data_IF_335980086995
#
_entry.id   IF_335980086995
#
_cell.length_a   1.000
_cell.length_b   1.000
_cell.length_c   1.000
_cell.angle_alpha   90.00
_cell.angle_beta   90.00
_cell.angle_gamma   90.00
#
_symmetry.space_group_name_H-M   'P 1'
#
loop_
_entity.id
_entity.type
_entity.pdbx_description
1 polymer ?
#
# COMPACT_ATOMS: atom_id res chain seq x y z
N UNK A 1 -16.55 -11.21 2.30
CA UNK A 1 -14.93 -10.44 3.05
C UNK A 1 -13.90 -11.24 1.56
N UNK A 2 -13.28 -10.80 0.58
CA UNK A 2 -12.52 -10.94 -0.44
C UNK A 2 -11.19 -10.45 0.15
N UNK A 3 -10.02 -11.57 0.01
CA UNK A 3 -8.99 -11.31 0.26
C UNK A 3 -8.08 -10.97 -1.39
N UNK A 4 -6.93 -9.93 -1.37
CA UNK A 4 -6.16 -9.85 -2.69
C UNK A 4 -5.85 -11.47 -2.53
N UNK A 5 -6.02 -11.97 -3.97
CA UNK A 5 -5.33 -13.10 -5.15
C UNK A 5 -3.80 -13.13 -4.12
N UNK A 6 -3.34 -14.15 -4.31
CA UNK A 6 -1.78 -14.61 -3.99
C UNK A 6 -1.01 -13.55 -2.90
N UNK A 7 -1.61 -13.10 -1.82
CA UNK A 7 -1.65 -12.17 -1.16
C UNK A 7 0.17 -12.59 -0.64
N UNK A 8 0.24 -13.44 -0.24
CA UNK A 8 1.26 -14.35 0.58
C UNK A 8 2.42 -13.98 -0.41
N UNK A 9 1.93 -14.17 -1.81
CA UNK A 9 3.25 -13.85 -2.71
C UNK A 9 3.27 -12.28 -3.31
N UNK A 10 2.99 -11.15 -2.49
CA UNK A 10 2.62 -9.66 -2.72
C UNK A 10 4.54 -9.50 -2.81
N UNK A 11 4.32 -8.11 -4.02
CA UNK A 11 6.08 -8.07 -4.18
C UNK A 11 5.65 -6.23 -3.59
N UNK A 12 6.38 -6.17 -3.10
CA UNK A 12 6.42 -4.45 -2.73
C UNK A 12 8.01 -3.70 -3.23
N UNK A 13 8.12 -3.13 -4.09
CA UNK A 13 9.70 -3.22 -4.64
C UNK A 13 10.29 -2.02 -4.18
N UNK A 14 11.51 -1.78 -3.62
CA UNK A 14 12.89 -1.11 -2.64
C UNK A 14 12.07 0.09 -3.34
N UNK A 15 12.85 0.09 -4.86
CA UNK A 15 12.76 1.34 -5.60
C UNK A 15 11.24 2.42 -5.33
N UNK A 16 9.76 0.90 -5.09
CA UNK A 16 8.77 2.38 -5.53
C UNK A 16 8.78 2.80 -3.75
N UNK A 17 9.30 2.06 -2.73
CA UNK A 17 8.91 2.51 -1.51
C UNK A 17 10.32 3.69 -1.03
N UNK A 18 10.79 3.40 -1.88
CA UNK A 18 12.08 4.64 -1.25
C UNK A 18 11.76 5.99 -2.42
N UNK A 19 11.23 5.46 -3.51
CA UNK A 19 11.68 6.95 -4.59
C UNK A 19 10.23 7.83 -5.17
N UNK A 20 9.11 6.56 -4.93
CA UNK A 20 7.77 7.17 -4.97
C UNK A 20 7.07 7.50 -3.34
N UNK A 21 6.80 6.67 -2.55
CA UNK A 21 6.15 6.74 -1.09
C UNK A 21 7.21 7.57 -0.02
N UNK A 22 8.50 7.24 0.14
CA UNK A 22 9.53 8.01 0.91
C UNK A 22 9.81 9.24 0.33
N UNK A 23 9.54 9.52 -1.34
CA UNK A 23 10.38 10.61 -1.43
C UNK A 23 9.71 11.70 -1.71
N UNK A 24 10.31 12.93 -0.94
CA UNK A 24 9.55 14.35 -0.71
C UNK A 24 9.85 15.09 -1.64
N UNK A 25 10.78 14.76 -2.45
CA UNK A 25 10.84 15.51 -3.86
C UNK A 25 10.14 15.82 -5.19
N UNK A 26 9.26 14.72 -4.76
CA UNK A 26 8.14 14.39 -5.81
C UNK A 26 6.85 15.26 -5.47
N UNK A 27 6.91 15.97 -6.33
CA UNK A 27 5.82 16.96 -6.04
C UNK A 27 4.34 16.20 -6.48
N UNK A 28 4.05 15.33 -7.09
CA UNK A 28 3.29 14.56 -6.67
C UNK A 28 2.67 13.74 -5.79
N UNK A 29 3.95 13.52 -5.13
CA UNK A 29 3.97 12.18 -3.73
C UNK A 29 4.55 13.14 -2.22
N UNK A 30 4.42 14.35 -2.82
CA UNK A 30 5.11 15.12 -1.55
C UNK A 30 3.87 14.75 -0.36
N UNK A 31 2.72 14.27 -0.15
CA UNK A 31 1.95 14.43 0.58
C UNK A 31 1.80 12.85 0.95
N UNK A 32 2.14 12.38 0.45
CA UNK A 32 2.27 10.78 0.62
C UNK A 32 3.71 10.50 1.44
N UNK A 33 4.82 11.06 1.23
CA UNK A 33 6.10 10.86 2.04
C UNK A 33 5.81 11.87 3.35
N UNK A 34 4.89 12.70 3.47
CA UNK A 34 4.64 13.30 5.02
C UNK A 34 3.62 12.66 5.57
N UNK A 35 2.43 11.90 5.26
CA UNK A 35 1.48 10.69 5.69
C UNK A 35 2.99 9.95 6.50
N UNK A 36 3.82 9.23 5.81
CA UNK A 36 4.79 8.16 5.81
C UNK A 36 5.55 8.58 6.99
N UNK A 37 5.87 9.79 6.84
CA UNK A 37 7.09 10.39 8.31
C UNK A 37 5.72 10.69 9.70
N UNK A 38 5.21 11.05 9.16
CA UNK A 38 4.15 11.24 9.79
C UNK A 38 3.56 9.89 11.11
N UNK A 39 3.67 8.75 10.19
CA UNK A 39 3.80 7.50 10.69
C UNK A 39 5.09 7.01 11.66
N UNK A 40 6.08 7.35 11.53
CA UNK A 40 7.26 7.49 12.07
C UNK A 40 8.24 6.37 10.56
N UNK A 41 7.86 6.20 9.84
CA UNK A 41 8.28 5.69 8.84
C UNK A 41 9.49 6.52 7.98
N UNK A 42 10.26 6.50 7.84
CA UNK A 42 11.67 7.01 7.37
C UNK A 42 12.58 6.47 6.20
N UNK A 43 13.08 6.76 5.23
CA UNK A 43 14.25 6.20 3.99
C UNK A 43 14.88 5.62 4.83
N UNK A 44 15.23 5.27 5.96
CA UNK A 44 16.13 4.56 6.71
C UNK A 44 15.43 3.13 6.88
N UNK A 45 14.09 3.14 7.56
CA UNK A 45 13.28 1.90 8.01
C UNK A 45 12.39 1.91 7.10
N UNK A 46 12.80 2.08 5.09
CA UNK A 46 12.12 1.99 4.62
C UNK A 46 11.44 0.01 4.22
N UNK A 47 12.55 -1.08 4.83
CA UNK A 47 12.12 -2.50 4.95
C UNK A 47 11.11 -2.80 5.94
N UNK A 48 10.62 -1.51 6.87
CA UNK A 48 9.79 -1.62 8.25
C UNK A 48 8.17 -2.05 7.13
N UNK A 49 8.25 -0.20 6.26
CA UNK A 49 6.97 0.15 6.12
C UNK A 49 6.68 -1.00 4.36
N UNK A 50 7.58 -1.64 3.82
CA UNK A 50 7.91 -2.93 2.69
C UNK A 50 6.80 -3.91 3.21
N UNK A 51 7.53 -4.09 4.57
CA UNK A 51 7.18 -6.06 5.18
C UNK A 51 5.50 -5.42 5.71
N UNK A 52 5.47 -4.09 6.07
CA UNK A 52 3.94 -3.61 6.41
C UNK A 52 3.32 -3.62 5.78
N UNK A 53 3.85 -3.35 4.47
CA UNK A 53 2.19 -3.21 2.90
C UNK A 53 2.37 -4.22 2.75
N UNK A 54 3.32 -5.39 2.80
CA UNK A 54 3.42 -6.44 2.31
C UNK A 54 2.10 -7.81 2.87
N UNK A 55 2.51 -7.41 4.50
CA UNK A 55 1.31 -8.07 5.46
C UNK A 55 -0.34 -7.12 5.21
N UNK A 56 -0.18 -5.70 4.57
CA UNK A 56 -1.31 -5.03 4.68
C UNK A 56 -2.47 -5.88 4.47
N UNK A 57 -2.68 -6.88 2.76
CA UNK A 57 -3.23 -7.61 2.09
C UNK A 57 -4.02 -8.87 2.69
N UNK A 58 -2.77 -9.70 3.70
CA UNK A 58 -3.21 -10.49 4.29
C UNK A 58 -4.28 -10.28 5.43
N UNK A 59 -4.31 -8.92 5.96
CA UNK A 59 -5.17 -9.25 7.59
C UNK A 59 -6.22 -8.00 6.92
N UNK A 60 -6.69 -7.20 5.30
CA UNK A 60 -7.35 -6.49 5.48
C UNK A 60 -8.28 -7.09 3.69
N UNK A 61 -9.13 -7.13 3.72
CA UNK A 61 -9.97 -7.33 2.73
C UNK A 61 -10.21 -6.15 1.59
N UNK A 62 -10.61 -6.84 0.58
CA UNK A 62 -10.54 -5.77 -0.79
C UNK A 62 -11.90 -4.87 -0.73
N UNK A 63 -11.93 -3.45 -0.99
CA UNK A 63 -12.67 -2.95 -1.29
C UNK A 63 -13.28 -2.39 -2.56
N UNK A 64 -12.53 -2.39 -2.90
CA UNK A 64 -12.36 -1.88 -4.65
C UNK A 64 -11.99 -3.28 -5.65
N UNK A 65 -12.29 -2.93 -6.86
CA UNK A 65 -11.75 -4.18 -8.16
C UNK A 65 -12.11 -3.25 -9.39
N UNK A 66 -11.12 -2.56 -9.75
CA UNK A 66 -11.20 -2.25 -11.27
C UNK A 66 -10.28 -2.77 -12.47
N UNK A 67 -10.64 -2.82 -13.79
CA UNK A 67 -9.89 -3.65 -14.65
C UNK A 67 -9.36 -1.99 -15.58
N UNK A 68 -8.06 -2.97 -15.35
CA UNK A 68 -6.87 -1.89 -16.42
C UNK A 68 -6.44 -2.79 -17.81
N UNK A 69 -5.69 -1.92 -18.14
CA UNK A 69 -4.60 -2.44 -19.49
C UNK A 69 -3.53 -2.83 -18.81
N UNK A 70 -3.07 -3.10 -17.81
CA UNK A 70 -2.38 -3.40 -16.52
C UNK A 70 -2.88 -4.63 -16.07
N UNK A 71 -4.11 -5.17 -16.11
CA UNK A 71 -4.57 -6.18 -15.30
C UNK A 71 -5.74 -5.50 -14.35
N UNK A 72 -6.10 -6.19 -13.16
CA UNK A 72 -6.91 -6.03 -12.64
C UNK A 72 -5.68 -5.28 -11.09
N UNK A 73 -7.14 -4.13 -10.89
CA UNK A 73 -6.68 -3.32 -9.29
C UNK A 73 -7.14 -3.73 -8.29
N UNK A 74 -6.57 -3.89 -7.39
CA UNK A 74 -7.69 -3.88 -6.23
C UNK A 74 -7.46 -3.30 -5.36
N UNK A 75 -8.31 -2.77 -4.03
CA UNK A 75 -8.08 -1.37 -3.42
C UNK A 75 -8.39 -2.34 -2.16
N UNK A 76 -7.84 -1.96 -1.04
CA UNK A 76 -7.69 -2.69 0.02
C UNK A 76 -7.26 -1.27 1.35
N UNK A 77 -8.68 -1.32 1.72
CA UNK A 77 -8.65 -0.29 2.63
C UNK A 77 -7.83 -1.11 3.97
N UNK A 78 -7.59 -0.04 5.00
CA UNK A 78 -7.05 -0.73 6.61
C UNK A 78 -8.86 -1.14 6.84
N UNK A 79 -8.77 -2.43 7.89
CA UNK A 79 -10.12 -2.54 8.57
C UNK A 79 -9.82 -2.17 10.59
N UNK A 80 -10.48 -1.64 10.54
CA UNK A 80 -10.96 -1.78 11.87
C UNK A 80 -10.08 0.12 12.29
N UNK A 81 -10.61 0.75 13.30
CA UNK A 81 -10.37 2.02 13.60
C UNK A 81 -9.33 1.65 14.68
N UNK A 82 -8.25 2.40 14.70
CA UNK A 82 -7.35 2.30 15.98
C UNK A 82 -8.05 3.13 16.96
N UNK A 83 -7.77 2.37 18.26
CA UNK A 83 -8.78 2.97 19.55
C UNK A 83 -8.37 4.30 19.81
N UNK A 84 -6.59 4.75 19.37
CA UNK A 84 -6.39 5.79 20.16
C UNK A 84 -6.55 7.04 18.73
N UNK A 85 -7.79 6.93 18.41
CA UNK A 85 -8.46 8.09 17.14
C UNK A 85 -7.10 8.56 15.91
N UNK A 86 -6.00 8.31 16.61
CA UNK A 86 -4.97 8.55 15.64
C UNK A 86 -5.26 8.22 14.15
N UNK A 87 -5.71 6.95 13.84
CA UNK A 87 -5.73 6.18 12.80
C UNK A 87 -5.50 6.50 11.54
N UNK A 88 -4.56 7.08 11.02
CA UNK A 88 -4.01 6.97 9.83
C UNK A 88 -4.45 6.09 8.60
N UNK A 89 -5.66 5.08 8.73
CA UNK A 89 -5.78 4.21 7.70
C UNK A 89 -4.99 4.56 6.76
N UNK A 90 -4.38 2.96 6.36
CA UNK A 90 -4.36 3.61 5.00
C UNK A 90 -4.89 2.38 3.81
N UNK A 91 -5.03 2.77 2.04
CA UNK A 91 -5.80 2.33 1.55
C UNK A 91 -4.27 1.80 0.56
N UNK A 92 -3.70 0.79 0.28
CA UNK A 92 -3.01 0.03 -0.59
C UNK A 92 -3.86 -0.12 -1.89
N UNK A 93 -3.50 -0.18 -3.02
CA UNK A 93 -3.42 -0.89 -4.41
C UNK A 93 -2.21 -1.31 -4.85
N UNK A 94 -3.27 -2.83 -4.99
CA UNK A 94 -2.26 -3.58 -5.78
C UNK A 94 -2.54 -4.09 -7.25
N UNK A 95 -2.29 -4.67 -8.43
CA UNK A 95 -2.66 -4.83 -9.55
C UNK A 95 -2.14 -6.55 -9.80
N UNK A 96 -3.46 -7.56 -9.92
CA UNK A 96 -2.55 -8.65 -10.41
C UNK A 96 -2.99 -8.65 -11.67
N UNK A 97 -2.09 -9.72 -12.22
CA UNK A 97 -1.94 -9.65 -13.84
C UNK A 97 -1.44 -11.45 -14.17
N UNK A 98 -2.41 -12.14 -14.67
CA UNK A 98 -2.90 -13.38 -15.04
C UNK A 98 -1.68 -14.35 -13.96
N UNK A 99 -0.36 -14.71 -14.05
CA UNK A 99 -0.08 -15.96 -12.88
C UNK A 99 0.87 -14.72 -12.16
N UNK A 100 0.89 -13.82 -12.49
CA UNK A 100 1.82 -12.87 -11.96
C UNK A 100 1.64 -12.44 -10.21
N UNK A 101 2.57 -12.68 -9.55
CA UNK A 101 2.71 -12.01 -8.20
C UNK A 101 1.82 -10.73 -8.43
N UNK A 102 1.12 -10.28 -6.99
CA UNK A 102 0.35 -8.57 -6.90
C UNK A 102 1.43 -7.64 -6.73
N UNK A 103 1.39 -7.48 -7.47
CA UNK A 103 1.87 -5.97 -7.24
C UNK A 103 1.49 -4.52 -6.68
N UNK A 104 2.54 -3.77 -5.46
CA UNK A 104 1.98 -2.28 -5.00
C UNK A 104 1.99 -1.45 -5.95
N UNK A 105 0.65 -1.40 -6.63
CA UNK A 105 0.90 -0.24 -7.08
C UNK A 105 0.76 1.82 -6.40
N UNK A 106 0.34 1.93 -5.39
CA UNK A 106 0.35 2.77 -4.74
C UNK A 106 0.05 2.51 -3.34
N UNK A 107 -0.27 3.62 -2.19
CA UNK A 107 -0.72 3.43 -1.25
C UNK A 107 -0.48 4.96 -0.68
N UNK A 108 -2.25 5.49 0.13
CA UNK A 108 -2.44 6.54 0.33
C UNK A 108 -3.23 6.37 1.96
N UNK A 109 -2.96 7.50 2.01
CA UNK A 109 -4.48 7.55 3.36
C UNK A 109 -6.02 7.30 2.43
N UNK A 110 -6.48 6.18 3.55
CA UNK A 110 -7.96 6.29 3.23
C UNK A 110 -9.00 7.49 3.77
N UNK A 111 -9.57 8.35 2.88
CA UNK A 111 -10.12 9.08 3.44
C UNK A 111 -11.73 8.65 4.04
#
# INVERSE_FOLDING_TARGET
>A
MSRLPDAESALVEEKKVRDDLLNPDDQENKGKAALFQAFGFTRDAWHILRDTLRAHPLHNDIAETSQSSHGIKHAVPCSERTQDGRNPCITTVWITEGNRPPRLVTAYRGS
#
